data_IF_888064882120
#
_entry.id   IF_888064882120
#
_cell.length_a   1.000
_cell.length_b   1.000
_cell.length_c   1.000
_cell.angle_alpha   90.00
_cell.angle_beta   90.00
_cell.angle_gamma   90.00
#
_symmetry.space_group_name_H-M   'P 1'
#
loop_
_entity.id
_entity.type
_entity.pdbx_description
1 polymer ?
#
# COMPACT_ATOMS: atom_id res chain seq x y z
N UNK A 1 -9.96 -12.62 4.20
CA UNK A 1 -9.57 -12.63 3.14
C UNK A 1 -7.86 -12.80 2.48
N UNK A 2 -8.09 -14.08 2.40
CA UNK A 2 -6.63 -14.49 1.70
C UNK A 2 -5.84 -13.87 0.14
N UNK A 3 -5.61 -12.88 0.36
CA UNK A 3 -5.04 -11.83 -0.57
C UNK A 3 -3.67 -12.51 -1.11
N UNK A 4 -2.76 -12.71 0.25
CA UNK A 4 -1.54 -13.28 -0.12
C UNK A 4 -1.11 -14.14 -0.45
N UNK A 5 -2.25 -15.16 -0.46
CA UNK A 5 -2.11 -16.85 -0.97
C UNK A 5 -1.84 -16.73 -2.55
N UNK A 6 -2.42 -15.24 -3.34
CA UNK A 6 -2.71 -15.14 -4.48
C UNK A 6 -1.42 -14.43 -5.22
N UNK A 7 -0.99 -15.02 -6.72
CA UNK A 7 -0.03 -14.14 -7.22
C UNK A 7 -0.89 -13.23 -8.17
N UNK A 8 -0.07 -12.14 -7.69
CA UNK A 8 -0.58 -10.74 -8.54
C UNK A 8 -1.12 -10.95 -10.48
N UNK A 9 -1.45 -10.40 -10.57
CA UNK A 9 -1.70 -10.75 -12.28
C UNK A 9 -1.20 -9.73 -12.68
N UNK A 10 0.47 -9.77 -12.88
CA UNK A 10 1.10 -8.84 -13.31
C UNK A 10 2.79 -8.99 -13.91
N UNK A 11 2.75 -8.94 -14.92
CA UNK A 11 4.12 -9.98 -15.38
C UNK A 11 5.66 -9.02 -15.02
N UNK A 12 5.29 -7.79 -14.99
CA UNK A 12 6.46 -7.12 -14.77
C UNK A 12 7.15 -7.77 -13.01
N UNK A 13 7.83 -8.58 -12.81
CA UNK A 13 8.75 -8.79 -11.46
C UNK A 13 8.55 -7.66 -10.65
N UNK A 14 9.34 -6.67 -11.14
CA UNK A 14 9.55 -5.17 -10.07
C UNK A 14 8.41 -4.83 -9.90
N UNK A 15 7.32 -4.63 -10.37
CA UNK A 15 6.44 -4.13 -10.80
C UNK A 15 5.34 -4.71 -9.44
N UNK A 16 5.45 -6.29 -9.80
CA UNK A 16 4.79 -7.12 -8.62
C UNK A 16 5.02 -6.93 -7.42
N UNK A 17 6.42 -6.81 -7.06
CA UNK A 17 6.96 -6.82 -5.46
C UNK A 17 6.62 -5.93 -4.71
N UNK A 18 6.67 -4.39 -5.71
CA UNK A 18 6.47 -3.15 -5.43
C UNK A 18 5.03 -3.06 -4.98
N UNK A 19 3.71 -4.02 -5.77
CA UNK A 19 2.56 -3.86 -5.04
C UNK A 19 2.12 -4.89 -4.63
N UNK A 20 2.63 -5.29 -3.90
CA UNK A 20 2.87 -6.64 -3.21
C UNK A 20 3.30 -5.67 -1.78
N UNK A 21 4.29 -4.89 -1.81
CA UNK A 21 4.84 -4.08 -0.36
C UNK A 21 3.89 -3.17 -0.28
N UNK A 22 2.98 -2.43 -1.14
CA UNK A 22 2.06 -1.41 -1.23
C UNK A 22 0.79 -1.92 -0.39
N UNK A 23 0.36 -3.03 -0.21
CA UNK A 23 -0.73 -3.77 0.13
C UNK A 23 -0.48 -4.00 1.44
N UNK A 24 1.10 -4.54 1.57
CA UNK A 24 1.27 -4.30 3.48
C UNK A 24 1.39 -3.25 3.87
N UNK A 25 1.79 -2.03 3.05
CA UNK A 25 1.70 -0.53 3.94
C UNK A 25 0.70 -0.16 4.01
N UNK A 26 -0.78 -0.76 3.07
CA UNK A 26 -1.83 0.21 3.16
C UNK A 26 -2.60 -0.76 4.02
N UNK A 27 -2.46 -1.86 4.76
CA UNK A 27 -2.75 -2.49 5.67
C UNK A 27 -1.92 -2.00 6.85
N UNK A 28 -0.89 -1.75 7.31
CA UNK A 28 -0.46 -1.33 8.58
C UNK A 28 -1.13 0.19 8.92
N UNK A 29 -1.56 0.68 7.48
CA UNK A 29 -2.04 2.32 8.09
C UNK A 29 -3.62 1.82 8.40
N UNK A 30 -4.06 1.18 7.31
CA UNK A 30 -5.44 0.63 8.26
C UNK A 30 -5.41 0.16 9.52
N UNK A 31 -4.56 -0.77 10.55
CA UNK A 31 -3.78 -0.76 11.72
C UNK A 31 -4.50 0.05 12.23
N UNK A 32 -3.74 1.06 11.99
CA UNK A 32 -3.50 2.24 12.53
C UNK A 32 -4.80 3.06 13.13
N UNK A 33 -5.02 3.55 11.46
CA UNK A 33 -6.28 4.23 11.72
C UNK A 33 -7.38 3.60 12.61
N UNK A 34 -7.74 2.46 12.75
CA UNK A 34 -8.38 1.48 13.60
C UNK A 34 -8.16 1.76 14.95
N UNK A 35 -6.62 1.86 15.36
CA UNK A 35 -6.20 1.79 17.07
C UNK A 35 -6.63 3.27 17.20
N UNK A 36 -6.76 4.64 16.48
CA UNK A 36 -7.07 5.71 16.81
C UNK A 36 -8.42 5.97 17.19
N UNK A 37 -9.44 5.18 16.63
CA UNK A 37 -10.53 4.58 16.86
C UNK A 37 -11.53 4.29 18.16
N UNK A 38 -10.12 3.55 19.01
CA UNK A 38 -10.55 2.98 20.42
C UNK A 38 -11.00 4.45 20.71
N UNK A 39 -12.00 3.73 22.12
CA UNK A 39 -12.28 4.64 22.97
C UNK A 39 -10.89 4.99 24.52
N UNK A 40 -10.99 5.66 25.15
CA UNK A 40 -10.06 5.67 26.46
C UNK A 40 -8.62 5.73 25.57
N UNK A 41 -8.03 6.11 24.83
CA UNK A 41 -7.00 6.36 24.30
C UNK A 41 -6.16 7.70 24.96
N UNK A 42 -5.33 7.05 26.21
CA UNK A 42 -4.10 8.37 26.75
C UNK A 42 -3.48 9.17 25.90
N UNK A 43 -2.95 10.35 26.14
CA UNK A 43 -2.02 11.08 25.21
C UNK A 43 -1.32 10.35 24.58
N UNK A 44 -0.30 9.50 25.62
CA UNK A 44 1.06 9.34 24.80
C UNK A 44 0.38 8.11 23.58
N UNK A 45 -0.29 7.15 24.34
CA UNK A 45 -0.94 6.20 23.16
C UNK A 45 -1.24 7.07 21.61
N UNK A 46 -2.01 8.33 21.93
CA UNK A 46 -2.62 9.06 20.44
C UNK A 46 -1.23 9.29 19.86
N UNK A 47 -0.40 10.02 20.46
CA UNK A 47 0.93 10.31 19.79
C UNK A 47 1.81 9.30 19.13
N UNK A 48 1.64 8.03 19.85
CA UNK A 48 2.39 6.98 19.40
C UNK A 48 2.02 6.64 18.18
N UNK A 49 0.59 6.47 17.92
CA UNK A 49 -0.16 5.76 17.10
C UNK A 49 0.13 6.89 15.59
N UNK A 50 -0.07 8.14 16.18
CA UNK A 50 -0.02 9.07 15.02
C UNK A 50 1.54 9.28 14.64
N UNK A 51 2.35 9.17 15.61
CA UNK A 51 3.78 8.83 15.00
C UNK A 51 3.85 8.12 13.90
N UNK A 52 3.64 6.64 14.50
CA UNK A 52 3.72 5.53 13.14
C UNK A 52 3.27 6.02 11.99
N UNK A 53 1.56 6.63 12.02
CA UNK A 53 0.86 7.18 11.23
C UNK A 53 2.03 8.17 9.84
N UNK A 54 2.57 8.82 10.49
CA UNK A 54 3.46 9.96 9.66
C UNK A 54 4.70 9.24 9.21
N UNK A 55 5.14 8.34 9.98
CA UNK A 55 6.14 7.18 8.90
C UNK A 55 5.84 6.66 7.87
N UNK A 56 4.41 5.84 8.43
CA UNK A 56 3.52 5.36 7.04
C UNK A 56 3.18 6.13 5.96
N UNK A 57 3.04 7.31 5.94
CA UNK A 57 2.41 8.18 5.09
C UNK A 57 3.65 9.04 4.82
N UNK A 58 4.91 8.64 5.02
CA UNK A 58 5.70 9.28 4.57
C UNK A 58 6.51 7.77 3.32
N UNK A 59 6.53 6.63 4.13
CA UNK A 59 6.66 5.76 3.23
C UNK A 59 5.88 5.58 1.95
N UNK A 60 4.41 5.61 2.01
CA UNK A 60 3.50 5.30 0.78
C UNK A 60 3.62 6.62 0.14
N UNK A 61 3.97 8.13 0.36
CA UNK A 61 4.75 8.92 -0.56
C UNK A 61 5.64 8.52 -1.78
N UNK A 62 6.38 7.87 -0.95
CA UNK A 62 7.88 7.55 -1.25
C UNK A 62 8.09 6.30 -2.63
N UNK A 63 6.60 5.22 -1.77
CA UNK A 63 6.43 4.61 -3.03
C UNK A 63 5.69 5.10 -4.14
N UNK A 64 5.01 5.59 -3.69
CA UNK A 64 3.75 5.93 -4.90
C UNK A 64 4.52 6.90 -5.89
N UNK A 65 5.71 7.32 -6.20
CA UNK A 65 6.40 7.77 -6.84
C UNK A 65 6.28 7.84 -8.24
N UNK A 66 6.88 8.46 -8.99
CA UNK A 66 6.68 8.59 -10.18
C UNK A 66 7.44 7.33 -10.97
N UNK A 67 7.77 6.78 -10.54
CA UNK A 67 8.96 5.54 -11.33
C UNK A 67 8.16 4.26 -11.23
N UNK A 68 7.52 4.31 -9.76
CA UNK A 68 6.13 3.25 -9.81
C UNK A 68 4.75 3.52 -10.18
N UNK A 69 4.46 4.64 -10.46
CA UNK A 69 3.56 5.12 -11.50
C UNK A 69 4.00 4.71 -12.94
N UNK A 70 5.15 4.81 -13.69
CA UNK A 70 5.48 4.69 -14.62
C UNK A 70 5.58 3.20 -15.67
N UNK A 71 5.77 2.43 -13.98
CA UNK A 71 5.63 0.72 -14.29
C UNK A 71 4.31 0.07 -14.42
N UNK A 72 3.53 1.05 -13.93
CA UNK A 72 1.80 0.86 -13.65
C UNK A 72 1.10 0.90 -15.20
N UNK A 73 1.82 1.97 -15.50
CA UNK A 73 1.48 2.77 -17.01
C UNK A 73 2.21 1.19 -18.10
N UNK A 74 3.45 1.12 -17.49
CA UNK A 74 3.64 0.48 -18.90
C UNK A 74 3.34 -1.23 -18.77
N UNK A 75 2.57 -1.24 -17.90
CA UNK A 75 2.17 -2.78 -17.08
C UNK A 75 0.93 -2.73 -17.98
N UNK A 76 0.36 -1.38 -17.97
CA UNK A 76 -1.16 -1.26 -18.59
C UNK A 76 -0.74 -1.17 -20.16
N UNK A 77 -0.13 -0.60 -20.69
CA UNK A 77 0.50 -0.51 -22.15
C UNK A 77 0.55 -1.80 -22.60
N UNK A 78 0.93 -3.13 -21.93
CA UNK A 78 1.30 -4.20 -22.43
C UNK A 78 0.52 -5.63 -22.15
N UNK A 79 -1.21 -4.76 -21.92
CA UNK A 79 -2.16 -5.68 -21.72
C UNK A 79 -2.88 -5.64 -23.02
N UNK A 80 -3.19 -7.06 -23.48
CA UNK A 80 -3.48 -7.44 -24.64
C UNK A 80 -5.20 -6.91 -24.74
N UNK A 81 -5.09 -6.49 -25.69
CA UNK A 81 -6.61 -5.49 -26.18
C UNK A 81 -7.83 -6.66 -25.84
N UNK A 82 -8.87 -5.96 -24.98
CA UNK A 82 -9.62 -7.16 -24.98
C UNK A 82 -10.91 -6.19 -25.91
N UNK A 83 -11.53 -7.49 -26.38
CA UNK A 83 -11.90 -7.21 -27.91
C UNK A 83 -13.43 -7.61 -27.22
N UNK A 84 -13.70 -7.39 -26.09
CA UNK A 84 -15.27 -7.95 -25.60
C UNK A 84 -16.45 -6.90 -25.08
#
# INVERSE_FOLDING_TARGET
MQISDRPLAVTNSTLSILIAELGIECLKVQVLVNQLQLPSLTVNQQAEILAELLAAAVHLHNHCDKDFQTLIIEEMENLPDDED
#
